data_IF_627335745999
#
_entry.id   IF_627335745999
#
_cell.length_a   1.000
_cell.length_b   1.000
_cell.length_c   1.000
_cell.angle_alpha   90.00
_cell.angle_beta   90.00
_cell.angle_gamma   90.00
#
_symmetry.space_group_name_H-M   'P 1'
#
loop_
_entity.id
_entity.type
_entity.pdbx_description
1 polymer ?
#
# COMPACT_ATOMS: atom_id res chain seq x y z
N UNK A 1 -12.14 21.51 -11.53
CA UNK A 1 -11.56 20.48 -11.47
C UNK A 1 -11.81 20.90 -9.93
N UNK A 2 -11.72 20.02 -8.64
CA UNK A 2 -11.99 19.99 -7.66
C UNK A 2 -10.77 20.30 -6.70
N UNK A 3 -10.72 20.89 -5.12
CA UNK A 3 -9.77 21.21 -5.22
C UNK A 3 -9.21 19.79 -4.35
N UNK A 4 -10.51 19.14 -3.50
CA UNK A 4 -10.16 17.95 -3.43
C UNK A 4 -9.23 17.00 -3.88
N UNK A 5 -9.67 16.49 -5.38
CA UNK A 5 -9.02 16.25 -6.72
C UNK A 5 -7.27 15.95 -6.58
N UNK A 6 -7.44 17.68 -6.82
CA UNK A 6 -5.58 18.17 -6.89
C UNK A 6 -5.18 17.72 -5.19
N UNK A 7 -5.79 17.83 -4.17
CA UNK A 7 -5.00 17.53 -2.80
C UNK A 7 -4.99 15.99 -2.66
N UNK A 8 -6.00 14.95 -3.17
CA UNK A 8 -5.81 13.66 -3.39
C UNK A 8 -4.30 13.17 -4.04
N UNK A 9 -4.55 13.90 -5.24
CA UNK A 9 -3.38 13.80 -5.86
C UNK A 9 -1.93 13.60 -5.58
N UNK A 10 -1.89 14.91 -4.60
CA UNK A 10 -0.44 15.36 -4.15
C UNK A 10 -0.31 14.32 -3.23
N UNK A 11 -1.38 14.17 -1.90
CA UNK A 11 -1.05 13.05 -1.32
C UNK A 11 -0.70 11.83 -1.67
N UNK A 12 -1.06 11.27 -2.74
CA UNK A 12 -1.04 9.94 -3.45
C UNK A 12 0.69 10.14 -3.76
N UNK A 13 0.99 10.97 -4.90
CA UNK A 13 2.39 11.48 -4.96
C UNK A 13 3.19 11.16 -3.94
N UNK A 14 2.97 12.34 -2.66
CA UNK A 14 4.27 11.86 -1.86
C UNK A 14 4.31 10.82 -1.05
N UNK A 15 3.20 9.75 -1.10
CA UNK A 15 2.87 8.35 -0.71
C UNK A 15 3.42 7.44 -1.23
N UNK A 16 3.53 7.47 -2.64
CA UNK A 16 4.17 6.95 -3.84
C UNK A 16 6.36 7.11 -3.71
N UNK A 17 6.27 7.90 -3.30
CA UNK A 17 7.63 8.45 -3.10
C UNK A 17 7.83 8.22 -1.76
N UNK A 18 7.59 7.96 -0.75
CA UNK A 18 8.03 7.96 0.98
C UNK A 18 7.66 6.64 1.49
N UNK A 19 6.86 6.09 0.49
CA UNK A 19 5.69 4.71 1.29
C UNK A 19 6.86 3.80 2.13
N UNK A 20 8.24 3.39 1.38
CA UNK A 20 9.27 2.70 1.80
C UNK A 20 9.63 3.23 3.33
N UNK A 21 9.64 4.44 3.21
CA UNK A 21 10.14 4.85 5.26
C UNK A 21 9.13 4.26 6.38
N UNK A 22 9.17 3.21 7.14
CA UNK A 22 8.56 3.24 7.90
C UNK A 22 8.03 4.21 9.34
N UNK A 23 8.80 5.16 9.07
CA UNK A 23 8.25 6.45 9.95
C UNK A 23 7.18 7.10 9.36
N UNK A 24 6.78 7.17 7.94
CA UNK A 24 5.85 8.16 7.22
C UNK A 24 4.40 7.85 8.22
N UNK A 25 4.47 9.17 8.75
CA UNK A 25 2.78 9.19 9.38
C UNK A 25 2.16 10.33 8.26
N UNK A 26 0.76 10.90 8.68
CA UNK A 26 -0.21 11.52 8.05
C UNK A 26 0.25 13.22 8.19
N UNK A 27 0.76 13.76 9.27
CA UNK A 27 1.32 14.81 9.65
C UNK A 27 2.31 14.90 8.76
N UNK A 28 3.39 14.05 8.42
CA UNK A 28 4.52 14.18 7.58
C UNK A 28 4.37 14.46 6.27
N UNK A 29 2.72 13.90 5.96
CA UNK A 29 2.35 14.23 4.35
C UNK A 29 2.16 15.03 4.22
N UNK A 30 1.07 15.54 4.99
CA UNK A 30 0.44 16.67 5.15
C UNK A 30 1.34 18.14 5.01
N UNK A 31 2.33 17.67 5.84
CA UNK A 31 3.47 18.61 5.92
C UNK A 31 4.26 18.98 4.36
N UNK A 32 4.16 17.88 3.53
CA UNK A 32 4.47 18.11 2.49
C UNK A 32 3.51 18.81 1.10
N UNK A 33 2.67 18.55 1.32
CA UNK A 33 1.39 18.96 0.81
C UNK A 33 0.71 20.73 0.75
N UNK A 34 1.25 20.73 2.20
CA UNK A 34 1.05 22.18 2.78
C UNK A 34 -0.32 22.29 2.97
N UNK A 35 -0.88 20.92 3.95
CA UNK A 35 -2.63 21.20 4.36
C UNK A 35 -2.35 20.60 5.26
N UNK A 36 -3.28 20.48 6.25
CA UNK A 36 -2.90 20.52 7.75
C UNK A 36 -3.54 18.87 7.90
N UNK A 37 -3.14 17.53 8.70
CA UNK A 37 -3.57 16.12 8.58
C UNK A 37 -5.12 16.01 8.44
N UNK A 38 -5.61 16.59 9.06
CA UNK A 38 -7.09 16.57 9.33
C UNK A 38 -8.32 17.21 8.02
N UNK A 39 -7.43 17.55 7.15
CA UNK A 39 -7.58 17.79 5.71
C UNK A 39 -7.22 16.84 4.81
N UNK A 40 -6.30 16.01 5.21
CA UNK A 40 -5.57 14.83 4.16
C UNK A 40 -6.65 13.96 4.59
N UNK A 41 -6.88 13.44 5.47
CA UNK A 41 -8.28 12.22 6.12
C UNK A 41 -9.30 12.84 5.45
N UNK A 42 -10.08 14.37 5.68
CA UNK A 42 -10.72 15.04 4.84
C UNK A 42 -10.98 14.44 3.28
N UNK A 43 -9.72 14.66 2.74
CA UNK A 43 -9.35 14.40 1.54
C UNK A 43 -9.44 13.00 0.59
N UNK A 44 -9.06 12.45 1.21
CA UNK A 44 -8.82 10.95 1.33
C UNK A 44 -10.18 10.20 1.38
N UNK A 45 -11.40 10.41 2.40
CA UNK A 45 -12.21 10.15 2.39
C UNK A 45 -13.28 10.77 1.57
N UNK A 46 -13.10 11.74 0.94
CA UNK A 46 -14.22 11.98 -0.16
C UNK A 46 -13.48 11.75 -1.62
N UNK A 47 -12.32 11.60 -1.28
CA UNK A 47 -11.86 11.22 -3.10
C UNK A 47 -11.33 9.60 -3.28
N UNK A 48 -11.43 9.09 -2.45
CA UNK A 48 -10.69 7.46 -2.20
C UNK A 48 -11.42 6.46 -1.32
N UNK A 49 -12.68 7.01 -0.40
CA UNK A 49 -13.36 6.75 0.57
C UNK A 49 -12.57 5.37 1.55
N UNK A 50 -11.19 5.84 1.71
CA UNK A 50 -10.22 4.95 2.60
C UNK A 50 -9.67 6.34 3.44
N UNK A 51 -8.71 5.54 4.31
CA UNK A 51 -8.00 6.24 5.31
C UNK A 51 -6.37 6.14 4.73
N UNK A 52 -5.36 7.51 5.48
CA UNK A 52 -4.73 7.25 5.28
C UNK A 52 -3.76 5.98 5.84
N UNK A 53 -3.69 5.50 6.50
CA UNK A 53 -3.38 4.28 6.97
C UNK A 53 -3.55 3.08 5.87
N UNK A 54 -5.04 3.31 5.07
CA UNK A 54 -4.97 2.31 4.98
C UNK A 54 -5.02 1.94 2.80
N UNK A 55 -4.29 3.48 2.98
CA UNK A 55 -3.59 3.83 1.37
C UNK A 55 -2.36 3.70 1.44
N UNK A 56 -1.55 3.74 2.70
CA UNK A 56 -0.39 3.53 2.87
C UNK A 56 -0.27 2.11 2.82
N UNK A 57 -0.87 1.55 3.54
CA UNK A 57 -0.49 -0.20 3.55
C UNK A 57 -0.77 -0.87 2.10
N UNK A 58 -1.92 -0.34 1.19
CA UNK A 58 -2.17 -0.96 -0.30
C UNK A 58 -0.65 -0.27 -0.90
N UNK A 59 -0.36 0.69 -0.71
CA UNK A 59 0.45 1.44 -1.92
C UNK A 59 2.23 0.47 -1.45
N UNK A 60 2.15 -0.07 -0.20
CA UNK A 60 2.89 -1.10 0.62
C UNK A 60 3.22 -2.60 -0.48
N UNK A 61 1.97 -2.69 0.31
CA UNK A 61 1.56 -4.25 -0.40
C UNK A 61 1.49 -4.49 -1.97
N UNK A 62 1.39 -3.20 -2.71
CA UNK A 62 1.86 -3.15 -3.73
C UNK A 62 2.75 -3.69 -4.20
N UNK A 63 3.68 -2.96 -4.33
CA UNK A 63 5.30 -3.06 -4.14
C UNK A 63 5.74 -4.47 -3.83
N UNK A 64 4.89 -4.70 -3.01
CA UNK A 64 5.69 -5.94 -2.15
C UNK A 64 5.12 -7.44 -3.29
N UNK A 65 4.09 -7.03 -3.75
CA UNK A 65 3.73 -8.46 -4.81
C UNK A 65 4.40 -7.84 -6.05
N UNK A 66 5.22 -6.74 -6.28
CA UNK A 66 6.30 -7.03 -7.29
C UNK A 66 7.45 -7.43 -6.95
N UNK A 67 7.48 -7.14 -6.30
CA UNK A 67 9.33 -7.15 -5.54
C UNK A 67 8.88 -9.25 -5.42
N UNK A 68 8.12 -9.65 -4.98
CA UNK A 68 7.79 -11.18 -5.02
C UNK A 68 7.55 -12.06 -6.10
N UNK A 69 7.36 -11.25 -7.19
CA UNK A 69 7.33 -11.94 -8.30
C UNK A 69 8.63 -11.18 -9.13
N UNK A 70 9.43 -10.67 -8.62
CA UNK A 70 10.68 -10.02 -9.91
C UNK A 70 11.22 -10.45 -9.37
N UNK A 71 11.83 -10.41 -7.55
CA UNK A 71 13.19 -10.28 -7.17
C UNK A 71 12.98 -11.64 -6.50
N UNK A 72 14.52 -11.97 -5.79
CA UNK A 72 14.66 -13.14 -4.92
C UNK A 72 14.69 -12.44 -3.96
N UNK A 73 14.15 -11.57 -3.12
CA UNK A 73 14.34 -10.78 -2.10
C UNK A 73 13.72 -11.72 -1.12
N UNK A 74 14.79 -12.15 0.29
CA UNK A 74 13.20 -12.88 1.14
C UNK A 74 12.87 -12.01 1.82
N UNK A 75 11.43 -12.74 2.42
CA UNK A 75 10.15 -12.42 3.11
C UNK A 75 10.58 -11.27 3.82
N UNK A 76 11.89 -11.42 4.79
CA UNK A 76 11.88 -9.94 5.46
C UNK A 76 12.33 -9.32 4.81
N UNK A 77 13.47 -9.53 3.95
CA UNK A 77 14.03 -8.52 3.46
C UNK A 77 12.80 -7.45 2.18
N UNK A 78 11.92 -7.89 2.02
CA UNK A 78 10.72 -7.55 1.32
C UNK A 78 9.84 -6.58 2.29
N UNK A 79 9.61 -7.11 3.20
CA UNK A 79 9.30 -6.47 4.59
C UNK A 79 9.62 -4.70 4.91
N UNK A 80 10.86 -5.66 5.24
CA UNK A 80 11.69 -3.73 5.46
C UNK A 80 11.56 -2.97 4.25
N UNK A 81 11.95 -3.54 2.89
CA UNK A 81 11.95 -2.89 1.60
C UNK A 81 10.69 -2.09 1.08
N UNK A 82 9.48 -2.62 1.48
CA UNK A 82 8.35 -1.86 1.58
C UNK A 82 7.66 -0.81 2.34
N UNK A 83 8.63 -0.75 4.19
CA UNK A 83 8.24 0.01 4.59
C UNK A 83 7.73 -0.76 6.04
N UNK A 84 7.80 -1.36 6.17
CA UNK A 84 6.75 -2.07 7.29
C UNK A 84 8.01 -2.50 8.12
N UNK A 85 7.89 -2.33 9.33
CA UNK A 85 8.86 -2.16 10.61
C UNK A 85 9.09 -3.97 11.34
N UNK A 86 7.97 -4.85 10.77
CA UNK A 86 8.21 -6.13 11.87
C UNK A 86 8.03 -6.72 10.40
N UNK A 87 8.48 -8.12 10.34
CA UNK A 87 7.88 -9.13 9.05
C UNK A 87 7.10 -9.37 8.96
N UNK A 88 6.44 -9.54 10.78
CA UNK A 88 5.06 -10.30 11.23
C UNK A 88 4.20 -9.96 10.50
N UNK A 89 4.40 -8.13 10.62
CA UNK A 89 3.06 -7.16 10.32
C UNK A 89 2.93 -7.07 8.83
N UNK A 90 4.38 -7.01 8.34
CA UNK A 90 4.06 -7.38 6.79
C UNK A 90 3.42 -8.90 6.16
N UNK A 91 3.76 -9.61 6.87
CA UNK A 91 3.29 -10.99 7.22
C UNK A 91 1.70 -11.32 7.17
N UNK A 92 1.44 -10.35 8.08
CA UNK A 92 -0.48 -10.33 8.58
C UNK A 92 -1.03 -9.65 7.40
N UNK A 93 -0.55 -8.25 7.04
CA UNK A 93 -1.40 -7.53 6.13
C UNK A 93 -0.91 -8.41 5.11
N UNK A 94 -0.45 -8.92 4.56
CA UNK A 94 -0.26 -9.15 3.07
C UNK A 94 -1.30 -10.37 2.91
N UNK A 95 -1.34 -11.38 3.89
CA UNK A 95 -1.99 -12.25 4.23
C UNK A 95 -4.16 -11.95 4.74
N UNK A 96 -3.91 -11.11 4.89
CA UNK A 96 -5.40 -10.15 4.97
C UNK A 96 -6.03 -9.60 4.15
N UNK A 97 -4.96 -9.47 2.95
CA UNK A 97 -5.16 -8.21 1.88
C UNK A 97 -5.24 -9.79 0.77
N UNK A 98 -4.88 -10.38 0.56
CA UNK A 98 -4.69 -11.09 -0.48
C UNK A 98 -5.02 -12.55 -0.52
N UNK A 99 -4.95 -12.79 0.86
CA UNK A 99 -5.80 -14.55 1.30
C UNK A 99 -4.71 -15.40 1.28
N UNK A 100 -3.77 -15.39 1.06
CA UNK A 100 -3.02 -16.45 1.45
C UNK A 100 -1.27 -15.33 1.58
N UNK A 101 0.28 -16.13 1.89
CA UNK A 101 0.85 -15.05 2.77
C UNK A 101 1.95 -15.46 1.20
N UNK A 102 3.07 -14.20 1.90
CA UNK A 102 3.86 -13.92 0.63
C UNK A 102 4.70 -14.97 0.37
N UNK A 103 4.58 -15.70 0.81
CA UNK A 103 5.91 -16.97 0.58
C UNK A 103 4.86 -17.88 -0.72
N UNK A 104 3.73 -18.66 0.03
CA UNK A 104 2.40 -19.02 -0.98
C UNK A 104 2.55 -17.96 -2.22
N UNK A 105 2.05 -16.60 -2.16
CA UNK A 105 2.08 -15.89 -3.34
C UNK A 105 2.72 -15.87 -4.22
N UNK A 106 4.70 -15.85 -3.76
CA UNK A 106 5.53 -16.08 -5.02
C UNK A 106 5.57 -17.32 -5.16
N UNK A 107 5.44 -18.41 -4.30
CA UNK A 107 5.74 -19.86 -4.77
C UNK A 107 4.04 -20.34 -6.21
N UNK A 108 3.44 -19.72 -6.17
CA UNK A 108 1.80 -19.55 -6.90
C UNK A 108 2.82 -18.74 -8.33
N UNK A 109 3.07 -17.68 -8.17
CA UNK A 109 3.38 -16.82 -9.31
C UNK A 109 4.46 -17.84 -10.09
N UNK A 110 5.48 -18.33 -9.01
CA UNK A 110 6.84 -18.48 -9.63
C UNK A 110 6.16 -19.84 -11.01
N UNK A 111 5.67 -20.88 -10.25
CA UNK A 111 4.99 -21.96 -10.70
C UNK A 111 4.05 -21.02 -11.80
N UNK A 112 3.56 -20.40 -12.41
CA UNK A 112 2.21 -19.85 -13.08
C UNK A 112 0.96 -20.65 -12.70
N UNK A 113 0.35 -20.25 -11.33
CA UNK A 113 -0.59 -20.82 -10.85
C UNK A 113 -1.34 -20.12 -10.85
N UNK A 114 -1.88 -19.13 -11.35
CA UNK A 114 -2.79 -18.13 -11.35
C UNK A 114 -4.09 -18.31 -10.24
N UNK A 115 -4.23 -18.38 -8.89
CA UNK A 115 -5.30 -18.81 -8.07
C UNK A 115 -6.48 -17.90 -8.71
N UNK A 116 -6.33 -16.62 -9.14
CA UNK A 116 -7.36 -15.72 -9.54
C UNK A 116 -7.43 -14.75 -10.97
N UNK A 117 -6.28 -15.65 -11.41
CA UNK A 117 -5.15 -14.84 -12.13
C UNK A 117 -5.60 -13.39 -12.07
N UNK A 118 -5.03 -12.72 -11.15
CA UNK A 118 -5.01 -11.73 -10.76
C UNK A 118 -4.79 -11.40 -9.42
N UNK A 119 -3.88 -10.32 -9.58
CA UNK A 119 -2.93 -9.66 -8.46
C UNK A 119 -4.02 -9.60 -7.33
N UNK A 120 -3.50 -9.58 -5.66
CA UNK A 120 -4.60 -9.38 -4.96
C UNK A 120 -4.98 -8.20 -4.84
N UNK A 121 -6.78 -8.13 -4.80
CA UNK A 121 -7.07 -7.22 -4.69
C UNK A 121 -7.34 -6.38 -3.51
N UNK A 122 -6.26 -5.26 -3.04
CA UNK A 122 -6.23 -4.39 -1.85
C UNK A 122 -7.71 -3.98 -1.65
N UNK A 123 -8.34 -4.20 -0.82
CA UNK A 123 -9.78 -3.72 -0.05
C UNK A 123 -10.11 -1.99 -0.51
N UNK A 124 -9.63 -1.17 -0.76
CA UNK A 124 -9.74 0.10 -1.25
C UNK A 124 -9.70 -0.09 -2.45
N UNK A 125 -9.07 -0.89 -3.32
CA UNK A 125 -9.72 -1.19 -4.56
C UNK A 125 -11.30 -1.45 -4.87
N UNK A 126 -11.56 -2.65 -4.26
CA UNK A 126 -13.38 -2.72 -4.28
C UNK A 126 -13.98 -1.98 -4.31
N UNK A 127 -14.19 -0.60 -2.89
CA UNK A 127 -14.02 -0.18 -2.21
C UNK A 127 -14.53 1.25 -3.58
N UNK A 128 -14.19 1.13 -4.85
CA UNK A 128 -13.48 2.23 -5.47
C UNK A 128 -15.02 2.32 -6.96
N UNK A 129 -15.60 1.73 -6.57
CA UNK A 129 -16.83 1.42 -7.43
C UNK A 129 -17.78 2.81 -7.83
#
# INVERSE_FOLDING_TARGET
>A
MSVYRAHAARVQYVIDRKFADPALTIDAVAGFVGISAQHVCRVLRRERGLTFADLLRDVRLREAQRLLRESSYSMKEIAFRVGFRHPSQFSRAFTGSCGVPPSEYRTQEIAGMFITSKECEPAISVRRV
#
